data_IF_127544187459
#
_entry.id   IF_127544187459
#
_cell.length_a   1.000
_cell.length_b   1.000
_cell.length_c   1.000
_cell.angle_alpha   90.00
_cell.angle_beta   90.00
_cell.angle_gamma   90.00
#
_symmetry.space_group_name_H-M   'P 1'
#
loop_
_entity.id
_entity.type
_entity.pdbx_description
1 polymer ?
#
# COMPACT_ATOMS: atom_id res chain seq x y z
N UNK A 1 9.57 29.45 -50.70
CA UNK A 1 9.13 29.99 -49.70
C UNK A 1 7.68 29.42 -48.78
N UNK A 2 7.28 29.33 -49.32
CA UNK A 2 5.54 28.92 -48.68
C UNK A 2 5.85 27.80 -47.50
N UNK A 3 6.39 26.79 -48.19
CA UNK A 3 6.68 25.37 -47.89
C UNK A 3 7.88 25.57 -46.42
N UNK A 4 8.80 26.05 -46.54
CA UNK A 4 9.21 26.49 -45.02
C UNK A 4 8.38 26.82 -43.81
N UNK A 5 7.71 27.83 -44.05
CA UNK A 5 6.77 28.63 -43.21
C UNK A 5 5.87 27.51 -42.71
N UNK A 6 5.37 26.85 -43.30
CA UNK A 6 4.16 25.81 -43.08
C UNK A 6 5.39 25.02 -42.46
N UNK A 7 6.48 24.33 -42.91
CA UNK A 7 6.97 23.36 -42.15
C UNK A 7 7.30 23.96 -40.46
N UNK A 8 7.42 25.36 -40.32
CA UNK A 8 7.73 26.02 -39.18
C UNK A 8 6.49 25.67 -38.33
N UNK A 9 5.87 26.26 -38.80
CA UNK A 9 3.62 26.35 -38.33
C UNK A 9 3.57 25.04 -37.87
N UNK A 10 3.48 24.08 -38.42
CA UNK A 10 3.21 22.69 -38.43
C UNK A 10 4.18 21.97 -36.84
N UNK A 11 5.76 22.12 -36.94
CA UNK A 11 6.54 21.80 -36.12
C UNK A 11 5.57 22.77 -34.57
N UNK A 12 6.29 24.04 -34.46
CA UNK A 12 5.60 24.58 -33.71
C UNK A 12 4.26 23.87 -32.92
N UNK A 13 3.18 24.00 -33.67
CA UNK A 13 1.71 23.28 -33.49
C UNK A 13 2.10 22.18 -32.54
N UNK A 14 2.74 20.62 -32.98
CA UNK A 14 3.17 19.59 -32.85
C UNK A 14 3.53 19.65 -31.35
N UNK A 15 4.64 20.60 -31.22
CA UNK A 15 5.34 20.28 -29.98
C UNK A 15 4.45 21.27 -29.10
N UNK A 16 3.80 21.88 -29.31
CA UNK A 16 2.54 22.37 -27.89
C UNK A 16 1.16 21.28 -27.76
N UNK A 17 0.94 20.33 -28.60
CA UNK A 17 -0.11 19.69 -28.67
C UNK A 17 0.77 18.14 -27.80
N UNK A 18 2.33 17.69 -28.21
CA UNK A 18 2.84 17.27 -27.13
C UNK A 18 3.30 17.43 -25.75
N UNK A 19 3.60 18.41 -25.58
CA UNK A 19 3.69 19.64 -24.26
C UNK A 19 2.66 19.20 -23.34
N UNK A 20 1.22 20.19 -24.14
CA UNK A 20 0.25 19.55 -23.41
C UNK A 20 -0.15 18.17 -22.97
N UNK A 21 0.07 17.38 -23.50
CA UNK A 21 -0.79 15.97 -23.53
C UNK A 21 0.63 15.72 -22.62
N UNK A 22 1.59 15.39 -22.35
CA UNK A 22 2.63 15.18 -21.58
C UNK A 22 2.56 15.84 -20.07
N UNK A 23 2.15 17.32 -19.85
CA UNK A 23 1.86 17.93 -18.63
C UNK A 23 0.35 17.36 -17.97
N UNK A 24 -0.52 16.69 -19.10
CA UNK A 24 -1.79 16.33 -18.80
C UNK A 24 -1.33 15.33 -18.19
N UNK A 25 -0.88 13.94 -18.45
CA UNK A 25 -0.76 13.01 -17.65
C UNK A 25 0.25 13.04 -16.53
N UNK A 26 1.12 13.73 -16.52
CA UNK A 26 1.95 13.87 -15.06
C UNK A 26 0.97 14.65 -14.12
N UNK A 27 0.18 15.48 -14.46
CA UNK A 27 -0.82 16.00 -13.40
C UNK A 27 -1.86 14.89 -12.91
N UNK A 28 -2.51 13.87 -13.89
CA UNK A 28 -3.22 12.81 -13.48
C UNK A 28 -2.58 11.82 -12.43
N UNK A 29 -1.35 11.55 -12.98
CA UNK A 29 -0.50 10.91 -11.89
C UNK A 29 0.39 11.21 -10.68
N UNK A 30 0.15 12.82 -10.60
CA UNK A 30 0.33 12.98 -9.70
C UNK A 30 -0.84 13.37 -8.07
N UNK A 31 -1.69 13.87 -8.81
CA UNK A 31 -3.01 13.50 -8.40
C UNK A 31 -3.51 11.92 -7.73
N UNK A 32 -2.95 10.54 -8.80
CA UNK A 32 -3.64 9.55 -7.83
C UNK A 32 -2.69 9.16 -6.88
N UNK A 33 -1.25 9.91 -7.11
CA UNK A 33 -0.20 9.06 -5.99
C UNK A 33 -0.53 10.09 -4.84
N UNK A 34 -1.14 10.98 -4.56
CA UNK A 34 -1.61 11.99 -3.44
C UNK A 34 -3.10 11.31 -2.85
N UNK A 35 -3.76 10.99 -3.59
CA UNK A 35 -5.00 9.90 -3.34
C UNK A 35 -4.70 8.85 -2.87
N UNK A 36 -3.66 7.56 -3.16
CA UNK A 36 -3.01 6.57 -2.94
C UNK A 36 -2.48 6.87 -1.21
N UNK A 37 -1.56 7.89 -1.14
CA UNK A 37 -1.16 8.23 0.08
C UNK A 37 -1.84 8.09 1.49
N UNK A 38 -3.15 8.84 1.05
CA UNK A 38 -4.23 9.67 1.77
C UNK A 38 -4.95 8.03 2.26
N UNK A 39 -5.60 7.43 1.24
CA UNK A 39 -5.94 6.54 1.58
C UNK A 39 -5.52 5.21 2.51
N UNK A 40 -3.76 5.12 2.29
CA UNK A 40 -3.05 4.58 2.82
C UNK A 40 -2.63 4.88 4.18
N UNK A 41 -2.41 6.06 4.58
CA UNK A 41 -2.10 6.78 5.76
C UNK A 41 -2.39 5.77 7.02
N UNK A 42 -4.00 5.61 7.18
CA UNK A 42 -4.32 5.30 8.36
C UNK A 42 -4.05 3.88 8.61
N UNK A 43 -3.92 2.93 7.36
CA UNK A 43 -3.03 1.96 7.81
C UNK A 43 -1.57 1.71 7.87
N UNK A 44 -1.18 2.79 7.58
CA UNK A 44 0.44 2.79 7.97
C UNK A 44 0.53 3.56 9.34
N UNK A 45 -0.14 4.22 9.47
CA UNK A 45 0.26 4.77 11.08
C UNK A 45 -0.14 3.99 11.88
N UNK A 46 -0.99 2.79 11.52
CA UNK A 46 -1.60 1.62 12.58
C UNK A 46 -0.64 0.57 12.62
N UNK A 47 0.12 0.51 11.56
CA UNK A 47 1.40 -0.59 11.39
C UNK A 47 2.22 0.08 12.34
N UNK A 48 2.74 1.01 12.38
CA UNK A 48 3.81 1.53 12.78
C UNK A 48 3.46 1.89 14.70
N UNK A 49 2.62 1.51 14.80
CA UNK A 49 1.87 1.88 15.73
C UNK A 49 1.75 0.21 16.68
N UNK A 50 1.95 -0.91 16.06
CA UNK A 50 2.23 -2.29 15.93
C UNK A 50 0.71 -2.58 16.50
N UNK A 51 -0.47 -1.67 15.97
CA UNK A 51 -1.66 -2.13 16.14
C UNK A 51 -2.62 -3.58 14.71
N UNK A 52 -3.45 -3.83 15.52
CA UNK A 52 -3.89 -5.29 14.04
C UNK A 52 -4.02 -3.93 13.62
N UNK A 53 -4.10 -4.92 12.07
CA UNK A 53 -5.24 -4.62 10.97
C UNK A 53 -6.12 -5.57 10.17
N UNK A 54 -7.38 -5.16 10.28
CA UNK A 54 -8.34 -6.16 10.20
C UNK A 54 -9.20 -6.45 8.74
N UNK A 55 -9.50 -7.15 8.42
CA UNK A 55 -9.87 -7.07 6.73
C UNK A 55 -11.51 -6.17 6.43
N UNK A 56 -11.65 -5.30 7.47
CA UNK A 56 -12.70 -4.09 6.95
C UNK A 56 -11.89 -2.93 6.40
N UNK A 57 -10.78 -2.97 7.38
CA UNK A 57 -9.61 -1.74 6.87
C UNK A 57 -9.14 -1.75 5.70
N UNK A 58 -8.62 -3.10 5.09
CA UNK A 58 -8.32 -3.27 3.96
C UNK A 58 -9.52 -3.34 3.02
N UNK A 59 -10.64 -3.83 3.01
CA UNK A 59 -11.66 -3.79 2.15
C UNK A 59 -12.17 -2.33 1.84
N UNK A 60 -12.14 -1.22 2.98
CA UNK A 60 -12.62 0.12 2.96
C UNK A 60 -11.08 0.37 1.43
N UNK A 61 -9.76 0.34 1.99
CA UNK A 61 -8.83 0.67 1.11
C UNK A 61 -8.78 0.17 -0.11
N UNK A 62 -9.46 -1.07 -0.30
CA UNK A 62 -9.74 -1.61 -1.53
C UNK A 62 -10.91 -0.93 -2.42
N UNK A 63 -11.57 -0.91 -2.00
CA UNK A 63 -12.92 0.00 -2.68
C UNK A 63 -12.65 1.85 -2.66
N UNK A 64 -11.85 2.32 -1.98
CA UNK A 64 -11.40 3.29 -2.15
C UNK A 64 -10.14 3.45 -3.58
N UNK A 65 -9.34 2.87 -3.36
CA UNK A 65 -7.92 2.88 -4.42
C UNK A 65 -7.87 1.68 -5.72
N UNK A 66 -9.31 0.86 -5.36
CA UNK A 66 -9.46 0.06 -6.41
C UNK A 66 -8.39 -1.26 -6.58
N UNK A 67 -7.28 -1.13 -8.22
CA UNK A 67 -6.46 -1.82 -8.81
C UNK A 67 -5.27 -1.61 -8.09
N UNK A 68 -4.94 -0.02 -7.33
CA UNK A 68 -3.81 0.35 -6.81
C UNK A 68 -3.39 -0.44 -5.64
N UNK A 69 -4.30 -0.57 -4.30
CA UNK A 69 -4.61 -1.60 -3.63
C UNK A 69 -4.39 -2.78 -3.61
N UNK A 70 -4.13 -3.67 -4.96
CA UNK A 70 -4.07 -5.22 -5.03
C UNK A 70 -2.54 -5.82 -4.74
N UNK A 71 -1.61 -5.06 -4.39
CA UNK A 71 -0.34 -5.27 -3.81
C UNK A 71 -0.82 -5.32 -2.42
N UNK A 72 -1.12 -4.32 -1.79
CA UNK A 72 -1.38 -4.38 -0.32
C UNK A 72 -1.79 -5.42 0.21
N UNK A 73 -3.51 -5.34 -0.79
CA UNK A 73 -4.42 -6.64 -0.44
C UNK A 73 -3.73 -7.90 -0.66
N UNK A 74 -3.00 -8.19 -1.34
CA UNK A 74 -2.44 -9.52 -1.42
C UNK A 74 -1.25 -10.18 -0.42
N UNK A 75 -0.47 -8.83 -0.27
CA UNK A 75 0.46 -8.96 0.86
C UNK A 75 -0.10 -9.33 2.33
N UNK A 76 -1.74 -8.39 2.95
CA UNK A 76 -2.44 -9.02 4.06
C UNK A 76 -3.04 -10.14 3.68
N UNK A 77 -3.41 -10.68 2.35
CA UNK A 77 -4.07 -12.21 2.52
C UNK A 77 -3.32 -13.10 3.22
N UNK A 78 -2.22 -13.25 1.84
CA UNK A 78 -0.75 -13.89 1.73
C UNK A 78 0.10 -14.25 2.79
N UNK A 79 0.31 -12.83 3.61
CA UNK A 79 1.84 -12.67 4.94
C UNK A 79 0.85 -12.56 6.21
N UNK A 80 0.38 -11.25 5.90
CA UNK A 80 -0.02 -10.59 6.83
C UNK A 80 -1.12 -11.57 8.06
N UNK A 81 -1.93 -11.81 7.46
CA UNK A 81 -3.23 -12.56 8.27
C UNK A 81 -2.82 -13.66 8.58
N UNK A 82 -2.17 -14.44 7.67
CA UNK A 82 -1.62 -16.17 7.86
C UNK A 82 -0.59 -16.01 9.22
N UNK A 83 0.65 -15.14 9.29
CA UNK A 83 1.36 -14.91 10.35
C UNK A 83 0.59 -14.45 11.33
N UNK A 84 -0.11 -13.61 11.26
CA UNK A 84 -1.22 -12.98 12.50
C UNK A 84 -1.52 -14.04 13.37
N UNK A 85 -2.54 -15.07 12.67
CA UNK A 85 -3.31 -16.22 12.49
C UNK A 85 -2.23 -17.14 13.59
N UNK A 86 -1.27 -17.25 12.84
CA UNK A 86 -0.62 -18.23 13.71
C UNK A 86 0.69 -17.50 14.97
N UNK A 87 0.39 -16.78 14.80
CA UNK A 87 1.20 -15.70 16.43
C UNK A 87 -0.04 -16.06 17.55
N UNK A 88 -1.29 -15.64 16.86
CA UNK A 88 -2.46 -15.83 17.95
C UNK A 88 -2.38 -17.22 18.46
N UNK A 89 -2.39 -18.48 17.55
CA UNK A 89 -2.53 -19.47 17.90
C UNK A 89 -1.28 -20.26 18.50
N UNK A 90 0.20 -19.49 18.84
CA UNK A 90 0.92 -19.49 19.44
C UNK A 90 0.95 -19.01 20.86
N UNK A 91 -0.18 -18.01 21.17
CA UNK A 91 0.02 -16.91 21.97
C UNK A 91 -1.78 -17.47 22.60
N UNK A 92 -1.22 -18.87 23.30
CA UNK A 92 -2.71 -19.06 23.96
C UNK A 92 -2.46 -18.86 24.93
N UNK A 93 -4.13 -18.30 25.37
CA UNK A 93 -4.72 -17.90 26.37
C UNK A 93 -5.32 -19.17 27.41
N UNK A 94 -4.83 -19.23 28.57
CA UNK A 94 -6.00 -20.01 29.48
C UNK A 94 -7.30 -19.30 29.90
N UNK A 95 -7.94 -20.59 30.64
CA UNK A 95 -9.46 -19.89 30.91
C UNK A 95 -9.45 -18.74 31.68
N UNK A 96 -8.17 -18.10 32.23
CA UNK A 96 -7.90 -16.96 32.88
C UNK A 96 -7.27 -15.32 32.05
N UNK A 97 -6.93 -15.94 31.09
CA UNK A 97 -6.70 -14.74 29.87
C UNK A 97 -5.25 -14.87 30.17
N UNK A 98 -4.16 -15.94 30.84
CA UNK A 98 -2.94 -16.18 31.26
C UNK A 98 -2.21 -16.72 30.08
N UNK A 99 -0.74 -15.94 29.33
CA UNK A 99 -0.46 -16.87 28.46
C UNK A 99 -0.24 -18.12 28.91
N UNK A 100 -0.14 -19.16 27.90
CA UNK A 100 0.25 -20.66 28.57
C UNK A 100 1.86 -20.81 27.55
N UNK A 101 2.23 -19.78 26.77
CA UNK A 101 3.21 -20.49 26.01
C UNK A 101 4.44 -20.24 26.87
N UNK A 102 5.44 -20.89 26.32
CA UNK A 102 6.94 -20.90 27.13
C UNK A 102 7.94 -19.30 26.60
N UNK A 103 8.83 -19.19 26.91
CA UNK A 103 9.86 -18.01 26.48
C UNK A 103 10.03 -18.24 25.00
N UNK A 104 10.35 -19.24 24.28
CA UNK A 104 10.89 -19.46 23.23
C UNK A 104 9.55 -19.54 22.11
N UNK A 105 8.75 -19.65 22.13
CA UNK A 105 7.16 -19.40 21.64
C UNK A 105 6.86 -18.41 21.69
N UNK A 106 6.64 -17.73 23.11
CA UNK A 106 6.12 -16.05 23.01
C UNK A 106 7.46 -15.25 21.83
N UNK A 107 8.73 -15.84 22.07
CA UNK A 107 9.90 -15.06 20.98
C UNK A 107 9.42 -15.07 19.58
N UNK A 108 9.04 -16.41 19.40
CA UNK A 108 8.94 -17.16 17.88
C UNK A 108 7.11 -16.19 17.71
N UNK A 109 6.71 -16.00 18.15
CA UNK A 109 5.20 -14.91 17.90
C UNK A 109 5.54 -13.85 17.50
N UNK A 110 6.01 -12.90 18.70
CA UNK A 110 6.53 -11.62 18.28
C UNK A 110 7.32 -11.42 17.30
N UNK A 111 8.76 -11.85 16.83
CA UNK A 111 8.97 -12.75 15.54
C UNK A 111 7.88 -12.43 14.74
N UNK A 112 6.94 -13.98 14.44
CA UNK A 112 6.00 -13.47 13.38
C UNK A 112 5.17 -12.19 12.89
N UNK A 113 4.63 -11.93 14.33
CA UNK A 113 3.84 -10.15 13.81
C UNK A 113 4.63 -9.51 13.59
N UNK A 114 5.59 -9.02 13.97
CA UNK A 114 7.01 -8.01 13.53
C UNK A 114 7.31 -7.87 12.05
N UNK A 115 7.20 -9.57 11.29
CA UNK A 115 7.76 -9.92 10.41
C UNK A 115 6.21 -9.48 9.13
N UNK A 116 5.15 -9.92 10.08
CA UNK A 116 3.85 -9.60 9.16
C UNK A 116 3.75 -8.10 9.30
N UNK A 117 3.60 -7.27 10.24
CA UNK A 117 3.76 -5.92 10.23
C UNK A 117 4.74 -5.13 9.17
N UNK A 118 5.90 -5.62 9.04
CA UNK A 118 7.05 -5.19 8.47
C UNK A 118 6.87 -5.69 6.89
N UNK A 119 6.37 -6.55 6.50
CA UNK A 119 5.92 -6.98 5.12
C UNK A 119 5.12 -6.38 4.55
N UNK A 120 3.83 -6.02 5.38
CA UNK A 120 2.81 -4.95 5.03
C UNK A 120 2.94 -3.48 4.69
N UNK A 121 3.42 -2.91 5.95
CA UNK A 121 4.28 -1.98 5.87
C UNK A 121 4.86 -1.16 4.66
N UNK A 122 5.94 -2.76 4.40
CA UNK A 122 7.03 -2.25 2.67
C UNK A 122 6.03 -2.13 1.66
N UNK A 123 4.67 -2.52 1.86
CA UNK A 123 3.87 -2.37 0.23
C UNK A 123 2.84 -1.16 0.63
N UNK A 124 2.98 -0.53 1.95
CA UNK A 124 2.42 0.97 2.05
C UNK A 124 3.07 1.94 1.91
N UNK A 125 4.59 1.73 1.90
CA UNK A 125 5.58 2.71 1.44
C UNK A 125 5.62 3.16 0.10
N UNK A 126 5.02 3.78 0.05
CA UNK A 126 5.34 4.80 -1.37
C UNK A 126 5.51 3.97 -2.87
N UNK A 127 4.54 4.16 -3.89
CA UNK A 127 5.39 3.91 -5.23
C UNK A 127 4.71 5.39 -5.69
#
# INVERSE_FOLDING_TARGET
MSKMILGLLVGGFLGIILGAWLGYKLNIGRDRRIEFNEAIEPIRKALMRGEYINEQEISILVAKLGRDSKAVLNTYRKVYQPKMNMSDAILRKDIYGRLTCNREEYEHAMKLKKDAMTSLLIKCKHR
#
